data_IF_761597146710
#
_entry.id   IF_761597146710
#
_cell.length_a   1.000
_cell.length_b   1.000
_cell.length_c   1.000
_cell.angle_alpha   90.00
_cell.angle_beta   90.00
_cell.angle_gamma   90.00
#
_symmetry.space_group_name_H-M   'P 1'
#
loop_
_entity.id
_entity.type
_entity.pdbx_description
1 polymer ?
#
# COMPACT_ATOMS: atom_id res chain seq x y z
N UNK A 1 -8.74 -0.82 16.28
CA UNK A 1 -8.63 -0.26 17.70
C UNK A 1 -8.75 0.93 18.09
N UNK A 2 -8.27 1.94 16.89
CA UNK A 2 -8.33 3.68 17.50
C UNK A 2 -9.86 3.63 17.31
N UNK A 3 -10.38 3.51 16.19
CA UNK A 3 -12.25 4.31 16.60
C UNK A 3 -12.52 3.77 17.50
N UNK A 4 -12.14 1.92 17.76
CA UNK A 4 -13.29 1.49 18.63
C UNK A 4 -12.96 1.84 20.25
N UNK A 5 -11.67 2.49 20.34
CA UNK A 5 -11.64 3.31 21.64
C UNK A 5 -11.69 5.07 21.80
N UNK A 6 -11.83 5.26 20.46
CA UNK A 6 -12.92 6.64 20.02
C UNK A 6 -14.16 6.24 20.78
N UNK A 7 -15.05 5.59 20.33
CA UNK A 7 -16.15 5.05 21.07
C UNK A 7 -16.72 4.66 22.31
N UNK A 8 -15.52 3.99 22.59
CA UNK A 8 -15.58 2.82 23.75
C UNK A 8 -14.04 2.98 25.03
N UNK A 9 -13.94 3.91 25.38
CA UNK A 9 -12.29 4.44 25.93
C UNK A 9 -12.16 3.28 27.25
N UNK A 10 -13.19 2.83 28.21
CA UNK A 10 -13.07 1.94 29.06
C UNK A 10 -13.32 0.58 28.67
N UNK A 11 -13.85 0.26 27.43
CA UNK A 11 -13.98 -1.46 26.90
C UNK A 11 -12.96 -2.28 26.95
N UNK A 12 -11.62 -1.49 26.96
CA UNK A 12 -10.19 -2.16 26.46
C UNK A 12 -9.45 -1.70 28.10
N UNK A 13 -8.91 -3.08 28.72
CA UNK A 13 -7.71 -2.86 29.32
C UNK A 13 -6.19 -2.90 28.44
N UNK A 14 -6.01 -3.20 27.66
CA UNK A 14 -4.65 -3.39 27.03
C UNK A 14 -4.86 -3.55 25.33
N UNK A 15 -4.16 -2.57 24.94
CA UNK A 15 -4.46 -2.65 23.11
C UNK A 15 -3.07 -2.76 22.61
N UNK A 16 -2.65 -3.74 21.68
CA UNK A 16 -1.91 -3.71 20.80
C UNK A 16 -1.78 -3.31 19.22
N UNK A 17 -0.84 -2.69 18.86
CA UNK A 17 -1.23 -2.43 17.63
C UNK A 17 -0.31 -2.44 16.81
N UNK A 18 -0.34 -3.16 15.72
CA UNK A 18 0.86 -3.66 14.70
C UNK A 18 0.67 -3.12 13.27
N UNK A 19 1.88 -2.46 12.81
CA UNK A 19 1.51 -2.12 11.41
C UNK A 19 1.53 -0.35 11.08
N UNK A 20 2.29 0.16 12.53
CA UNK A 20 1.47 1.82 12.70
C UNK A 20 0.28 2.25 12.78
N UNK A 21 0.54 3.19 13.04
CA UNK A 21 -0.93 4.08 13.69
C UNK A 21 -1.87 4.84 12.22
N UNK A 22 -2.64 4.70 11.66
CA UNK A 22 -3.38 5.57 10.64
C UNK A 22 -3.54 7.10 11.37
N UNK A 23 -2.87 8.22 10.42
CA UNK A 23 -3.56 9.55 10.32
C UNK A 23 -4.17 10.18 10.45
N UNK A 24 -4.83 11.02 11.33
CA UNK A 24 -6.07 11.91 11.42
C UNK A 24 -6.39 12.84 10.41
N UNK A 25 -5.38 12.90 9.58
CA UNK A 25 -5.71 14.26 8.41
C UNK A 25 -6.39 13.40 7.10
N UNK A 26 -6.92 13.86 6.15
CA UNK A 26 -7.66 13.84 5.25
C UNK A 26 -6.54 12.83 4.62
N UNK A 27 -7.64 12.45 3.09
CA UNK A 27 -6.45 11.10 2.46
C UNK A 27 -5.78 12.30 1.74
N UNK A 28 -5.83 13.25 1.50
CA UNK A 28 -4.65 13.30 0.50
C UNK A 28 -3.66 13.51 1.10
N UNK A 29 -3.57 14.17 2.39
CA UNK A 29 -2.28 14.62 3.22
C UNK A 29 -1.41 12.54 3.68
N UNK A 30 -2.35 11.95 3.82
CA UNK A 30 -1.98 10.76 3.88
C UNK A 30 -1.04 10.18 2.81
N UNK A 31 -2.01 10.47 1.66
CA UNK A 31 -1.16 9.86 0.32
C UNK A 31 -0.22 10.23 -0.14
N UNK A 32 0.25 11.68 0.29
CA UNK A 32 1.39 12.51 -0.10
C UNK A 32 2.62 12.02 1.02
N UNK A 33 2.48 11.41 2.33
CA UNK A 33 3.06 10.61 2.77
C UNK A 33 3.74 9.23 2.38
N UNK A 34 2.45 8.23 1.74
CA UNK A 34 2.82 7.39 1.66
C UNK A 34 3.48 7.12 0.22
N UNK A 35 3.43 8.30 -0.64
CA UNK A 35 4.13 7.91 -2.06
C UNK A 35 5.39 8.77 -1.78
N UNK A 36 5.58 9.75 -0.73
CA UNK A 36 6.86 10.28 -0.22
C UNK A 36 7.96 8.83 0.21
N UNK A 37 6.90 7.86 1.21
CA UNK A 37 7.61 6.67 1.78
C UNK A 37 8.01 5.95 0.39
N UNK A 38 7.03 5.61 -0.51
CA UNK A 38 7.24 5.17 -1.38
C UNK A 38 8.55 4.93 -2.64
N UNK A 39 8.64 6.39 -2.64
CA UNK A 39 9.70 7.17 -3.22
C UNK A 39 11.18 6.34 -2.81
N UNK A 40 11.14 7.10 -1.47
CA UNK A 40 12.68 6.51 -0.18
C UNK A 40 12.82 4.88 -0.93
N UNK A 41 11.82 4.58 -0.34
CA UNK A 41 11.67 2.98 -0.81
C UNK A 41 12.10 2.55 -2.48
N UNK A 42 11.75 3.06 -3.31
CA UNK A 42 11.76 2.62 -4.85
C UNK A 42 13.72 3.09 -4.89
N UNK A 43 13.70 4.00 -3.95
CA UNK A 43 15.50 4.61 -4.50
C UNK A 43 16.38 3.16 -3.93
N UNK A 44 15.78 2.97 -2.62
CA UNK A 44 16.59 2.13 -1.70
C UNK A 44 16.60 0.58 -2.54
N UNK A 45 15.47 0.11 -3.52
CA UNK A 45 15.65 -1.29 -3.90
C UNK A 45 16.10 -0.48 -5.50
N UNK A 46 16.20 0.60 -5.99
CA UNK A 46 17.46 0.53 -7.36
C UNK A 46 18.50 0.42 -6.90
N UNK A 47 19.12 0.98 -5.71
CA UNK A 47 20.50 0.88 -5.18
C UNK A 47 21.25 -1.12 -4.79
N UNK A 48 20.11 -1.40 -4.60
CA UNK A 48 20.26 -2.95 -4.31
C UNK A 48 20.49 -4.06 -5.45
N UNK A 49 19.03 -3.51 -6.19
CA UNK A 49 18.85 -4.22 -7.56
C UNK A 49 19.12 -3.14 -8.41
N UNK A 50 20.27 -2.89 -9.13
CA UNK A 50 20.72 -1.83 -10.13
C UNK A 50 19.83 -1.99 -11.50
N UNK A 51 19.57 -3.39 -12.06
CA UNK A 51 18.67 -3.51 -12.86
C UNK A 51 16.79 -3.27 -13.28
N UNK A 52 16.56 -3.23 -11.75
CA UNK A 52 14.86 -3.33 -12.10
C UNK A 52 14.70 -1.67 -12.13
N UNK A 53 15.08 -0.23 -12.39
CA UNK A 53 14.32 0.95 -12.54
C UNK A 53 14.33 0.40 -14.44
N UNK A 54 15.43 0.16 -15.49
CA UNK A 54 15.82 -0.33 -16.88
C UNK A 54 14.24 -1.42 -17.26
N UNK A 55 14.42 -2.39 -16.14
CA UNK A 55 13.48 -3.56 -15.93
C UNK A 55 12.62 -3.31 -16.36
N UNK A 56 11.59 -2.11 -15.55
CA UNK A 56 10.29 -1.73 -14.92
C UNK A 56 10.06 -1.00 -15.89
N UNK A 57 10.69 -0.13 -16.66
CA UNK A 57 10.49 0.64 -17.99
C UNK A 57 10.16 0.07 -19.03
N UNK A 58 11.52 -1.28 -19.25
CA UNK A 58 11.39 -1.96 -20.38
C UNK A 58 9.71 -2.88 -20.60
N UNK A 59 9.75 -3.53 -19.07
CA UNK A 59 8.12 -3.86 -19.42
C UNK A 59 6.76 -3.22 -18.96
N UNK A 60 7.02 -2.31 -18.97
CA UNK A 60 6.02 -0.92 -19.06
C UNK A 60 5.84 -0.56 -20.53
N UNK A 61 6.92 -0.39 -21.25
CA UNK A 61 6.95 0.48 -22.78
C UNK A 61 6.69 -1.10 -23.43
N UNK A 62 7.02 -2.29 -23.39
CA UNK A 62 6.61 -2.98 -23.60
C UNK A 62 4.93 -3.75 -23.86
N UNK A 63 4.20 -3.76 -22.43
CA UNK A 63 2.69 -3.50 -22.16
C UNK A 63 2.22 -2.40 -22.56
N UNK A 64 2.45 -0.96 -23.32
CA UNK A 64 1.97 -0.16 -24.11
C UNK A 64 1.93 -0.28 -25.06
N UNK A 65 2.81 -1.33 -25.93
CA UNK A 65 3.11 -1.12 -27.23
C UNK A 65 2.73 -2.90 -27.98
N UNK A 66 2.09 -3.40 -27.02
CA UNK A 66 1.75 -5.33 -26.89
C UNK A 66 0.01 -5.38 -26.39
N UNK A 67 -0.41 -6.60 -26.73
CA UNK A 67 -1.88 -7.20 -26.03
C UNK A 67 -0.85 -8.01 -25.37
N UNK A 68 -0.74 -7.82 -24.06
CA UNK A 68 -0.21 -9.06 -22.95
C UNK A 68 -1.40 -9.44 -22.33
N UNK A 69 -1.37 -10.58 -21.83
CA UNK A 69 -2.71 -11.17 -21.33
C UNK A 69 -2.85 -11.60 -19.95
N UNK A 70 -3.20 -12.01 -18.91
CA UNK A 70 -3.43 -12.53 -18.10
C UNK A 70 -3.82 -13.89 -18.12
N UNK A 71 -3.62 -14.97 -17.59
CA UNK A 71 -4.32 -16.23 -17.69
C UNK A 71 -5.82 -16.30 -17.29
N UNK A 72 -6.30 -15.41 -16.80
CA UNK A 72 -7.59 -14.74 -16.65
C UNK A 72 -8.25 -14.52 -17.80
N UNK A 73 -7.58 -13.95 -19.06
CA UNK A 73 -7.86 -13.20 -19.93
C UNK A 73 -8.30 -12.29 -20.33
N UNK A 74 -8.07 -10.94 -19.38
CA UNK A 74 -8.11 -9.50 -19.22
C UNK A 74 -6.72 -8.85 -20.12
N UNK A 75 -6.53 -7.97 -20.26
CA UNK A 75 -5.58 -6.96 -20.60
C UNK A 75 -4.66 -6.91 -19.42
N UNK A 76 -3.39 -7.28 -19.13
CA UNK A 76 -2.41 -6.16 -18.66
C UNK A 76 -1.54 -5.10 -19.11
N UNK A 77 -2.53 -3.86 -18.25
CA UNK A 77 -1.67 -2.48 -18.60
C UNK A 77 -0.34 -2.82 -18.03
N UNK A 78 0.65 -1.44 -18.54
CA UNK A 78 1.53 -0.69 -17.79
C UNK A 78 0.68 -0.04 -16.38
N UNK A 79 0.10 0.79 -16.24
CA UNK A 79 -0.83 1.24 -15.04
C UNK A 79 -1.05 0.14 -14.29
N UNK A 80 -1.68 -0.81 -14.36
CA UNK A 80 -1.33 -2.26 -13.76
C UNK A 80 -0.55 -2.96 -13.07
N UNK A 81 0.20 -3.24 -13.65
CA UNK A 81 1.73 -3.73 -13.78
C UNK A 81 2.32 -2.57 -12.40
N UNK A 82 2.16 -1.81 -12.76
CA UNK A 82 3.03 -0.67 -11.67
C UNK A 82 2.27 -0.51 -10.29
N UNK A 83 1.06 -1.57 -9.80
CA UNK A 83 1.09 -1.71 -9.25
C UNK A 83 1.23 -2.41 -8.03
N UNK A 84 2.22 -3.34 -8.66
CA UNK A 84 3.23 -4.51 -8.23
C UNK A 84 3.93 -4.25 -7.06
N UNK A 85 4.62 -2.78 -6.92
CA UNK A 85 4.77 -2.12 -5.94
C UNK A 85 4.73 -1.77 -4.83
N UNK A 86 3.30 -1.98 -4.42
CA UNK A 86 2.76 -2.72 -3.00
C UNK A 86 3.84 -3.89 -2.33
N UNK A 87 4.57 -4.43 -2.94
CA UNK A 87 5.98 -5.78 -2.70
C UNK A 87 7.06 -4.70 -1.60
N UNK A 88 7.34 -3.54 -2.28
CA UNK A 88 8.24 -3.04 -1.98
C UNK A 88 7.96 -2.59 -0.04
N UNK A 89 6.85 -2.94 0.39
CA UNK A 89 6.45 -2.68 1.61
C UNK A 89 6.32 -3.78 2.36
N UNK A 90 7.04 -5.00 1.78
CA UNK A 90 6.90 -6.46 2.16
C UNK A 90 8.34 -6.74 2.76
N UNK A 91 8.49 -7.58 3.49
CA UNK A 91 9.56 -8.24 3.94
C UNK A 91 10.32 -8.93 3.33
N UNK A 92 10.35 -9.72 2.39
CA UNK A 92 10.71 -10.30 0.99
C UNK A 92 10.36 -9.70 -0.25
N UNK A 93 10.28 -8.66 0.04
CA UNK A 93 9.54 -7.81 -1.47
C UNK A 93 10.65 -7.46 -2.26
N UNK A 94 11.83 -7.20 -1.77
CA UNK A 94 13.03 -6.63 -2.57
C UNK A 94 13.41 -7.91 -3.37
N UNK A 95 13.30 -9.03 -2.85
CA UNK A 95 13.65 -9.85 -3.34
C UNK A 95 13.04 -10.97 -4.28
N UNK A 96 11.42 -10.41 -4.20
CA UNK A 96 10.13 -10.84 -5.03
C UNK A 96 10.14 -10.49 -6.23
N UNK A 97 10.43 -9.08 -6.40
CA UNK A 97 10.53 -8.28 -7.21
C UNK A 97 11.68 -8.30 -8.26
N UNK A 98 12.76 -8.45 -7.52
CA UNK A 98 13.89 -8.70 -7.98
C UNK A 98 13.83 -10.29 -9.14
N UNK A 99 13.83 -11.18 -8.30
CA UNK A 99 13.34 -12.46 -8.98
C UNK A 99 12.28 -12.51 -10.22
N UNK A 100 11.03 -11.97 -10.22
CA UNK A 100 9.89 -11.47 -10.95
C UNK A 100 10.74 -10.65 -12.33
N UNK A 101 11.68 -9.63 -12.25
CA UNK A 101 12.19 -8.54 -13.02
C UNK A 101 13.17 -9.08 -13.86
N UNK A 102 14.12 -9.95 -12.81
CA UNK A 102 15.06 -11.06 -13.87
C UNK A 102 15.49 -11.07 -15.26
N UNK A 103 14.34 -12.19 -15.23
CA UNK A 103 13.97 -12.81 -17.39
C UNK A 103 12.46 -12.98 -17.53
N UNK A 104 11.98 -11.88 -17.54
CA UNK A 104 10.49 -11.63 -17.75
C UNK A 104 9.78 -11.92 -19.02
N UNK A 105 10.64 -12.00 -19.92
CA UNK A 105 10.72 -12.06 -21.42
C UNK A 105 11.08 -13.58 -22.23
N UNK A 106 10.36 -13.49 -23.32
CA UNK A 106 10.77 -14.68 -24.32
C UNK A 106 10.41 -14.31 -25.44
N UNK A 107 11.41 -15.09 -26.43
CA UNK A 107 11.26 -14.59 -27.89
C UNK A 107 10.01 -15.53 -28.59
N UNK A 108 8.88 -15.80 -28.97
CA UNK A 108 7.88 -16.70 -29.65
C UNK A 108 7.96 -16.26 -30.80
N UNK A 109 8.36 -17.13 -31.72
CA UNK A 109 7.77 -17.18 -33.32
C UNK A 109 8.62 -15.95 -33.48
N UNK A 110 9.71 -15.40 -32.98
CA UNK A 110 10.37 -14.19 -33.49
C UNK A 110 9.75 -12.89 -32.75
N UNK A 111 8.59 -12.76 -31.94
CA UNK A 111 8.34 -12.02 -31.26
C UNK A 111 8.62 -11.96 -29.88
N UNK A 112 8.67 -10.62 -29.19
CA UNK A 112 9.33 -10.72 -27.65
C UNK A 112 8.15 -10.51 -27.13
N UNK A 113 7.63 -11.85 -26.14
CA UNK A 113 6.64 -11.98 -25.21
C UNK A 113 6.73 -12.13 -23.53
N UNK A 114 6.05 -11.67 -22.99
CA UNK A 114 5.99 -11.67 -21.21
C UNK A 114 5.86 -13.53 -21.22
N UNK A 115 6.80 -14.04 -20.58
CA UNK A 115 6.61 -15.77 -19.94
C UNK A 115 5.71 -15.93 -19.25
N UNK A 116 5.07 -17.01 -19.76
CA UNK A 116 3.64 -17.72 -19.09
C UNK A 116 3.75 -17.93 -17.74
N UNK A 117 4.72 -18.14 -16.80
CA UNK A 117 4.80 -17.53 -15.43
C UNK A 117 5.02 -16.38 -15.29
N UNK A 118 5.92 -15.83 -15.15
CA UNK A 118 5.50 -13.97 -15.44
C UNK A 118 3.98 -13.92 -15.22
N UNK A 119 3.46 -14.15 -16.21
CA UNK A 119 1.69 -13.53 -16.29
C UNK A 119 1.02 -14.22 -15.25
N UNK A 120 1.60 -15.41 -15.36
CA UNK A 120 0.60 -16.18 -13.93
C UNK A 120 0.98 -15.47 -12.58
N UNK A 121 2.11 -15.50 -12.28
CA UNK A 121 2.85 -14.96 -10.87
C UNK A 121 1.84 -13.23 -10.60
N UNK A 122 2.17 -12.39 -12.03
CA UNK A 122 1.31 -11.25 -12.09
C UNK A 122 -0.30 -11.53 -11.67
N UNK A 123 -0.57 -12.50 -12.21
CA UNK A 123 -2.16 -12.48 -12.12
C UNK A 123 -2.80 -12.55 -10.65
N UNK A 124 -1.46 -13.52 -10.20
CA UNK A 124 -1.86 -13.61 -8.67
C UNK A 124 -1.94 -12.64 -7.39
N UNK A 125 -1.05 -12.24 -8.24
CA UNK A 125 -0.38 -10.34 -7.48
C UNK A 125 -1.06 -9.44 -7.93
N UNK A 126 -1.26 -9.31 -8.41
CA UNK A 126 -2.47 -8.26 -8.82
C UNK A 126 -3.82 -7.85 -8.75
N UNK A 127 -4.31 -8.91 -8.95
CA UNK A 127 -5.89 -9.64 -8.65
C UNK A 127 -6.28 -9.22 -7.32
N UNK A 128 -7.30 -8.25 -6.99
CA UNK A 128 -8.33 -8.24 -5.67
C UNK A 128 -9.21 -9.32 -5.53
N UNK A 129 -9.31 -10.66 -6.41
CA UNK A 129 -10.17 -11.98 -5.52
C UNK A 129 -10.52 -12.25 -4.59
N UNK A 130 -9.16 -12.65 -3.99
CA UNK A 130 -9.35 -12.95 -2.57
C UNK A 130 -9.86 -11.87 -1.88
N UNK A 131 -10.01 -10.78 -2.37
CA UNK A 131 -10.00 -9.16 -1.12
C UNK A 131 -10.66 -7.79 -2.44
N UNK A 132 -11.98 -8.50 -2.72
CA UNK A 132 -12.10 -7.57 -3.66
C UNK A 132 -12.69 -5.98 -2.48
N UNK A 133 -13.34 -6.32 -1.52
CA UNK A 133 -13.84 -5.49 -0.77
C UNK A 133 -12.83 -4.52 -0.43
N UNK A 134 -12.14 -5.10 0.34
CA UNK A 134 -10.68 -3.61 0.55
C UNK A 134 -10.56 -3.08 -0.65
N UNK A 135 -10.45 -3.02 -1.54
CA UNK A 135 -10.40 -1.72 -2.89
C UNK A 135 -11.40 -1.04 -2.63
N UNK A 136 -12.75 -1.65 -2.38
CA UNK A 136 -13.98 -0.67 -2.94
C UNK A 136 -14.31 -0.10 -1.48
N UNK A 137 -13.72 -0.19 -0.56
CA UNK A 137 -13.96 0.42 0.88
C UNK A 137 -12.66 1.28 1.41
N UNK A 138 -11.25 1.10 0.57
CA UNK A 138 -9.91 1.66 1.33
C UNK A 138 -10.16 3.08 1.75
N UNK A 139 -10.90 4.12 0.99
CA UNK A 139 -10.60 5.10 1.19
C UNK A 139 -11.46 5.52 1.93
N UNK A 140 -12.57 4.83 2.60
CA UNK A 140 -13.84 5.17 3.68
C UNK A 140 -13.15 5.61 5.02
N UNK A 141 -11.98 5.32 5.40
CA UNK A 141 -11.14 5.59 6.42
C UNK A 141 -10.86 6.94 7.34
N UNK A 142 -10.92 7.51 6.16
CA UNK A 142 -10.46 9.26 5.98
C UNK A 142 -11.86 9.72 6.04
N UNK A 143 -11.44 11.40 7.27
CA UNK A 143 -12.46 12.01 7.23
C UNK A 143 -12.73 12.91 5.57
N UNK A 144 -13.99 13.48 5.51
CA UNK A 144 -14.23 14.17 4.13
C UNK A 144 -14.34 12.81 3.03
N UNK A 145 -14.38 13.76 1.92
CA UNK A 145 -14.93 13.07 0.38
C UNK A 145 -13.29 12.92 -0.14
N UNK A 146 -13.43 11.31 -0.24
CA UNK A 146 -12.35 11.05 -0.16
C UNK A 146 -12.12 11.39 -2.00
N UNK A 147 -12.86 11.06 -3.12
CA UNK A 147 -12.88 11.57 -4.69
C UNK A 147 -11.87 10.38 -5.26
N UNK A 148 -11.54 9.27 -4.91
CA UNK A 148 -10.03 8.90 -5.41
C UNK A 148 -8.74 9.81 -5.14
N UNK A 149 -8.60 10.00 -3.51
CA UNK A 149 -7.38 11.12 -3.37
C UNK A 149 -5.99 10.51 -3.48
N UNK A 150 -5.86 9.06 -3.47
CA UNK A 150 -4.43 8.40 -4.06
C UNK A 150 -4.49 8.48 -5.67
N UNK A 151 -5.66 8.70 -6.42
CA UNK A 151 -5.54 8.72 -8.22
C UNK A 151 -5.10 10.45 -8.69
N UNK A 152 -5.58 11.40 -7.48
CA UNK A 152 -5.38 12.65 -7.90
C UNK A 152 -3.56 12.94 -7.25
N UNK A 153 -3.56 12.69 -6.19
CA UNK A 153 -2.49 12.95 -5.61
C UNK A 153 -0.84 12.71 -6.16
N UNK A 154 -1.33 11.21 -7.00
CA UNK A 154 0.01 10.92 -7.96
C UNK A 154 -0.04 12.06 -9.15
N UNK A 155 -0.87 12.63 -9.01
CA UNK A 155 -0.25 13.14 -10.35
C UNK A 155 0.22 14.54 -10.45
N UNK A 156 0.43 14.73 -8.58
CA UNK A 156 1.11 15.72 -8.40
C UNK A 156 2.45 15.77 -8.24
N UNK A 157 3.03 14.12 -8.01
CA UNK A 157 3.98 13.84 -7.32
C UNK A 157 5.10 12.99 -8.75
N UNK A 158 6.28 13.87 -8.77
CA UNK A 158 7.35 13.24 -10.25
C UNK A 158 7.37 11.60 -10.16
N UNK A 159 7.03 10.82 -11.12
CA UNK A 159 7.54 9.46 -11.14
C UNK A 159 6.22 8.63 -11.14
N UNK A 160 5.07 9.06 -10.59
CA UNK A 160 4.17 8.73 -9.81
C UNK A 160 2.72 8.45 -11.29
N UNK A 161 2.82 9.82 -11.96
CA UNK A 161 1.57 10.04 -12.69
C UNK A 161 1.48 8.98 -13.89
N UNK A 162 0.38 9.23 -14.03
CA UNK A 162 -0.74 7.72 -14.75
C UNK A 162 -0.04 7.47 -16.20
N UNK A 163 -0.28 8.74 -16.66
CA UNK A 163 0.42 8.32 -18.65
C UNK A 163 1.86 8.60 -18.32
N UNK A 164 3.04 8.58 -17.68
CA UNK A 164 4.36 8.71 -18.19
C UNK A 164 4.72 7.76 -18.93
N UNK A 165 5.51 8.33 -20.01
CA UNK A 165 6.37 7.95 -21.17
C UNK A 165 7.74 7.14 -20.26
N UNK A 166 7.51 5.68 -19.95
CA UNK A 166 8.48 4.67 -19.27
C UNK A 166 9.89 4.73 -19.83
N UNK A 167 9.95 5.44 -21.29
CA UNK A 167 11.34 5.79 -21.98
C UNK A 167 11.79 7.29 -21.54
N UNK A 168 11.16 8.59 -21.10
CA UNK A 168 10.82 9.26 -21.64
C UNK A 168 11.40 10.27 -20.06
N UNK A 169 10.35 9.54 -19.28
CA UNK A 169 10.28 9.77 -17.79
C UNK A 169 11.73 10.15 -17.45
N UNK A 170 12.19 11.63 -16.37
CA UNK A 170 13.15 11.15 -15.59
C UNK A 170 13.25 9.95 -14.65
N UNK A 171 11.92 10.57 -13.81
CA UNK A 171 11.34 9.39 -12.83
C UNK A 171 10.32 8.75 -13.06
N UNK A 172 10.50 7.13 -12.62
CA UNK A 172 9.29 5.96 -13.40
C UNK A 172 9.27 5.07 -12.16
N UNK A 173 8.00 5.07 -11.64
CA UNK A 173 8.27 4.63 -10.17
C UNK A 173 6.76 3.77 -10.40
N UNK A 174 7.05 2.22 -9.60
CA UNK A 174 5.24 1.05 -9.55
C UNK A 174 4.42 2.26 -7.89
N UNK A 175 3.18 2.04 -8.07
CA UNK A 175 2.44 2.51 -7.14
C UNK A 175 2.43 1.03 -6.03
N UNK A 176 2.07 1.83 -5.10
CA UNK A 176 2.05 0.70 -4.00
C UNK A 176 0.86 0.70 -3.45
N UNK A 177 0.55 0.61 -2.11
CA UNK A 177 -0.96 0.26 -1.57
C UNK A 177 -1.94 1.48 -2.28
N UNK A 178 -2.32 1.96 -2.74
CA UNK A 178 -2.72 2.95 -3.41
C UNK A 178 -4.00 2.10 -4.42
N UNK A 179 -5.16 2.81 -4.20
CA UNK A 179 -6.88 2.21 -5.16
C UNK A 179 -7.04 3.60 -6.23
N UNK A 180 -7.16 2.90 -7.71
CA UNK A 180 -7.64 3.98 -8.67
C UNK A 180 -8.76 3.90 -9.11
N UNK A 181 -9.52 4.45 -9.51
CA UNK A 181 -10.69 4.05 -10.10
C UNK A 181 -10.70 3.07 -11.70
N UNK A 182 -9.52 3.25 -12.09
CA UNK A 182 -9.80 2.13 -13.48
C UNK A 182 -9.58 0.53 -12.86
N UNK A 183 -8.96 0.77 -11.93
CA UNK A 183 -8.93 -0.70 -11.80
C UNK A 183 -10.06 -1.79 -11.53
N UNK A 184 -10.88 -1.26 -11.17
CA UNK A 184 -12.79 -1.41 -11.18
C UNK A 184 -13.25 -1.99 -12.44
N UNK A 185 -12.41 -1.03 -13.34
CA UNK A 185 -12.24 -1.27 -15.01
C UNK A 185 -11.31 -2.75 -15.51
N UNK A 186 -10.63 -2.21 -15.21
CA UNK A 186 -9.34 -3.79 -15.71
C UNK A 186 -9.18 -5.02 -14.99
N UNK A 187 -9.45 -5.26 -13.74
CA UNK A 187 -9.26 -6.13 -12.72
C UNK A 187 -11.30 -6.79 -12.65
N UNK A 188 -11.56 -7.90 -13.51
CA UNK A 188 -12.64 -8.52 -13.15
C UNK A 188 -13.29 -8.88 -12.14
N UNK A 189 -12.21 -9.10 -10.96
CA UNK A 189 -12.91 -8.73 -9.57
C UNK A 189 -13.39 -8.40 -8.97
N UNK A 190 -13.40 -6.82 -9.52
CA UNK A 190 -13.85 -5.51 -8.89
C UNK A 190 -14.77 -5.11 -9.69
N UNK A 191 -15.03 -5.55 -10.75
CA UNK A 191 -16.41 -5.03 -11.69
C UNK A 191 -17.52 -4.89 -11.37
N UNK A 192 -18.24 -6.10 -10.81
CA UNK A 192 -19.42 -5.74 -9.94
C UNK A 192 -19.49 -4.93 -8.78
N UNK A 193 -18.26 -4.43 -7.78
CA UNK A 193 -17.85 -3.67 -6.81
C UNK A 193 -18.22 -1.79 -7.43
N UNK A 194 -17.65 -1.75 -8.91
CA UNK A 194 -17.45 -0.12 -9.44
C UNK A 194 -18.43 0.45 -8.60
N UNK A 195 -19.80 0.20 -9.20
CA UNK A 195 -20.91 1.70 -8.29
C UNK A 195 -21.08 1.88 -7.13
N UNK A 196 -20.28 0.84 -6.13
CA UNK A 196 -20.59 0.67 -4.64
C UNK A 196 -19.28 1.57 -4.61
N UNK A 197 -18.06 1.53 -4.57
CA UNK A 197 -16.70 1.99 -4.91
C UNK A 197 -16.95 3.77 -5.16
N UNK A 198 -17.57 3.91 -6.11
CA UNK A 198 -18.10 4.89 -7.17
C UNK A 198 -19.00 5.91 -5.31
N UNK A 199 -20.20 5.47 -5.17
CA UNK A 199 -20.71 6.29 -4.37
C UNK A 199 -20.04 6.33 -2.91
N UNK A 200 -18.91 5.52 -2.44
CA UNK A 200 -18.18 5.61 -1.08
C UNK A 200 -17.31 6.26 -1.47
N UNK A 201 -16.25 6.74 -2.65
CA UNK A 201 -15.74 7.98 -3.04
C UNK A 201 -16.59 9.07 -3.22
N UNK A 202 -17.54 9.29 -3.46
CA UNK A 202 -18.33 10.61 -3.23
C UNK A 202 -18.64 10.83 -2.47
N UNK A 203 -18.90 10.31 -1.23
CA UNK A 203 -19.44 10.11 0.23
C UNK A 203 -18.47 11.39 1.35
N UNK A 204 -19.11 11.94 1.84
CA UNK A 204 -18.41 13.43 3.13
C UNK A 204 -18.72 11.87 4.26
N UNK A 205 -17.48 11.64 4.85
CA UNK A 205 -16.99 10.45 6.16
C UNK A 205 -16.43 11.69 7.16
N UNK A 206 -17.01 11.00 8.43
CA UNK A 206 -17.48 11.84 9.39
C UNK A 206 -15.80 11.26 9.92
N UNK A 207 -14.88 11.88 11.14
CA UNK A 207 -13.86 11.45 11.55
C UNK A 207 -14.27 9.95 12.35
N UNK A 208 -13.15 9.36 12.34
CA UNK A 208 -13.41 8.17 12.77
C UNK A 208 -12.86 8.03 13.92
N UNK A 209 -11.53 8.74 14.25
CA UNK A 209 -11.15 8.74 15.66
C UNK A 209 -11.12 10.16 16.14
N UNK A 210 -11.41 10.20 18.21
CA UNK A 210 -11.60 11.80 18.47
C UNK A 210 -10.79 11.65 19.34
N UNK A 211 -9.58 12.27 19.26
CA UNK A 211 -8.39 13.07 20.15
C UNK A 211 -8.90 13.02 21.91
N UNK A 212 -9.69 13.66 22.01
CA UNK A 212 -10.28 13.87 23.16
C UNK A 212 -10.53 12.67 24.32
N UNK A 213 -10.79 11.92 23.47
CA UNK A 213 -11.73 10.22 24.07
C UNK A 213 -10.15 9.53 23.80
N UNK A 214 -9.32 9.52 22.96
CA UNK A 214 -8.26 8.80 23.17
C UNK A 214 -7.26 9.35 24.42
N UNK A 215 -7.49 10.52 24.59
CA UNK A 215 -6.55 11.39 25.57
C UNK A 215 -6.81 10.80 27.07
N UNK A 216 -8.59 10.45 27.21
CA UNK A 216 -8.80 10.38 28.29
C UNK A 216 -8.74 8.71 28.54
N UNK A 217 -8.59 7.75 27.41
CA UNK A 217 -9.12 6.59 27.29
C UNK A 217 -8.44 5.98 28.75
N UNK A 218 -8.54 4.64 29.68
CA UNK A 218 -7.99 4.14 30.62
C UNK A 218 -7.31 2.55 29.77
N UNK A 219 -7.13 2.74 28.65
CA UNK A 219 -6.75 1.62 28.27
C UNK A 219 -4.91 1.84 27.79
N UNK A 220 -4.21 1.03 28.48
CA UNK A 220 -3.03 1.02 28.42
C UNK A 220 -2.50 0.39 27.18
N UNK A 221 -1.88 1.01 25.66
CA UNK A 221 -1.41 0.94 24.87
C UNK A 221 -0.18 0.33 24.19
N UNK A 222 0.19 -0.37 23.39
CA UNK A 222 1.65 -0.74 22.89
C UNK A 222 1.37 -0.82 21.13
N UNK A 223 2.48 0.13 20.61
CA UNK A 223 2.40 0.25 19.28
C UNK A 223 3.99 -0.51 18.77
N UNK A 224 3.79 -1.10 17.53
CA UNK A 224 5.05 -1.73 16.97
C UNK A 224 4.45 -0.58 15.12
N UNK A 225 5.60 0.57 15.76
CA UNK A 225 6.22 1.29 14.31
C UNK A 225 7.14 1.15 13.57
N UNK A 226 7.02 0.46 12.29
CA UNK A 226 8.28 0.61 11.58
C UNK A 226 8.49 1.44 10.66
N UNK A 227 10.15 1.94 10.40
CA UNK A 227 10.78 3.03 10.06
C UNK A 227 10.33 3.03 8.58
N UNK A 228 10.48 2.28 7.80
CA UNK A 228 10.50 1.83 6.16
C UNK A 228 9.12 1.79 5.90
N UNK A 229 8.19 1.64 6.72
CA UNK A 229 6.65 1.56 6.37
C UNK A 229 6.12 2.40 4.97
N UNK A 230 5.79 1.61 4.18
CA UNK A 230 5.07 2.44 2.95
C UNK A 230 3.78 2.72 2.71
N UNK A 231 3.33 2.13 3.86
CA UNK A 231 1.53 1.90 4.00
C UNK A 231 1.41 2.61 5.09
N UNK A 232 1.93 2.89 6.18
CA UNK A 232 1.49 3.88 7.79
C UNK A 232 2.60 4.32 7.51
N UNK A 233 2.97 5.28 7.33
CA UNK A 233 4.44 6.17 7.51
C UNK A 233 4.16 6.05 9.02
N UNK A 234 5.78 6.10 8.93
CA UNK A 234 6.28 6.46 10.28
C UNK A 234 5.73 7.51 11.32
N UNK A 235 5.87 8.85 10.35
CA UNK A 235 5.98 10.41 11.32
C UNK A 235 4.24 10.45 11.18
N UNK A 236 3.25 9.80 10.72
CA UNK A 236 1.86 9.67 10.73
C UNK A 236 1.72 9.34 11.89
N UNK A 237 2.24 7.99 12.18
CA UNK A 237 2.21 7.06 13.43
C UNK A 237 2.13 7.67 14.56
N UNK A 238 3.68 8.19 14.72
CA UNK A 238 4.24 8.93 15.68
C UNK A 238 3.72 10.29 16.20
N UNK A 239 2.70 10.90 15.51
CA UNK A 239 1.78 12.19 15.42
C UNK A 239 0.56 11.56 15.75
N UNK A 240 0.08 10.45 15.77
CA UNK A 240 -1.19 10.12 16.05
C UNK A 240 -1.04 8.91 17.70
N UNK A 241 0.14 8.51 17.75
CA UNK A 241 0.62 8.28 18.91
C UNK A 241 0.39 9.11 19.97
N UNK A 242 0.73 10.50 19.55
CA UNK A 242 0.47 11.77 20.75
C UNK A 242 -0.75 11.87 21.47
N UNK A 243 -1.85 11.91 20.63
CA UNK A 243 -3.00 11.21 21.13
C UNK A 243 -3.68 10.80 22.19
N UNK A 244 -3.16 9.77 22.08
CA UNK A 244 -3.71 8.42 23.81
C UNK A 244 -2.93 9.06 24.88
N UNK A 245 -3.62 8.37 25.85
CA UNK A 245 -3.10 8.89 27.17
C UNK A 245 -2.02 7.91 27.69
N UNK A 246 -2.03 7.08 27.35
CA UNK A 246 -1.02 5.46 27.62
C UNK A 246 -0.76 5.12 26.54
N UNK A 247 0.41 5.07 25.32
CA UNK A 247 0.44 4.79 24.35
C UNK A 247 2.33 4.30 24.47
N UNK A 248 2.84 3.40 24.65
CA UNK A 248 4.14 3.00 24.24
C UNK A 248 4.45 2.65 22.94
N UNK A 249 5.73 3.37 21.90
CA UNK A 249 5.43 3.30 20.84
C UNK A 249 7.18 2.48 20.65
N UNK A 250 7.32 1.10 20.04
CA UNK A 250 8.23 0.11 19.37
C UNK A 250 8.65 0.86 18.30
N UNK A 251 9.45 1.50 18.34
CA UNK A 251 10.25 1.50 16.45
C UNK A 251 10.92 0.47 15.90
N UNK A 252 11.30 0.24 14.88
CA UNK A 252 11.95 -0.73 14.22
C UNK A 252 11.98 -0.72 12.93
N UNK A 253 13.33 -0.86 12.51
CA UNK A 253 13.77 -1.05 11.37
C UNK A 253 13.92 -2.55 11.01
N UNK A 254 13.95 -3.34 11.61
CA UNK A 254 14.01 -5.11 11.51
C UNK A 254 13.13 -5.87 10.73
N UNK A 255 11.60 -4.69 10.49
CA UNK A 255 10.66 -5.36 10.09
C UNK A 255 9.51 -4.08 9.02
N UNK A 256 8.90 -4.85 8.00
CA UNK A 256 8.19 -4.62 6.86
C UNK A 256 6.50 -4.41 7.86
N UNK A 257 5.71 -3.84 6.68
CA UNK A 257 4.30 -3.57 7.23
C UNK A 257 3.46 -5.10 7.91
N UNK A 258 4.02 -6.19 7.09
CA UNK A 258 3.55 -7.75 7.08
C UNK A 258 4.92 -8.19 8.34
N UNK A 259 5.61 -7.18 9.20
CA UNK A 259 6.47 -7.80 10.30
C UNK A 259 5.20 -8.93 11.10
N UNK A 260 3.73 -8.18 11.55
CA UNK A 260 2.97 -9.56 12.09
C UNK A 260 3.14 -10.94 11.82
N UNK A 261 3.06 -10.97 10.56
CA UNK A 261 3.08 -12.39 9.45
C UNK A 261 4.14 -12.89 9.12
N UNK A 262 5.59 -12.20 9.85
CA UNK A 262 7.14 -12.88 9.81
C UNK A 262 7.78 -13.12 10.84
N UNK A 263 7.15 -12.55 11.89
CA UNK A 263 7.85 -12.34 13.42
C UNK A 263 6.83 -11.91 14.42
N UNK A 264 5.39 -12.72 13.91
CA UNK A 264 4.76 -12.31 14.77
C UNK A 264 4.62 -12.67 16.78
N UNK A 265 4.74 -13.73 16.88
CA UNK A 265 5.34 -13.71 18.02
C UNK A 265 6.03 -13.26 18.69
N UNK A 266 7.58 -12.61 18.34
CA UNK A 266 8.19 -12.02 19.01
C UNK A 266 7.59 -10.56 19.27
N UNK A 267 7.35 -10.03 18.09
CA UNK A 267 6.21 -8.74 17.99
C UNK A 267 5.42 -8.84 18.92
N UNK A 268 4.19 -9.76 19.35
CA UNK A 268 3.92 -9.94 20.48
C UNK A 268 3.94 -9.82 21.63
N UNK A 269 5.71 -10.53 21.80
CA UNK A 269 5.92 -10.23 23.29
C UNK A 269 6.93 -9.52 23.90
N UNK A 270 6.86 -8.56 22.62
CA UNK A 270 7.71 -7.43 22.80
C UNK A 270 6.48 -6.46 23.51
N UNK A 271 5.09 -6.11 22.03
CA UNK A 271 3.92 -5.39 22.61
C UNK A 271 3.43 -5.91 24.16
N UNK A 272 3.37 -7.42 24.73
CA UNK A 272 2.82 -7.60 26.19
C UNK A 272 3.80 -7.05 26.95
N UNK A 273 4.99 -7.30 26.71
CA UNK A 273 5.50 -6.50 27.78
C UNK A 273 6.10 -5.56 27.83
N UNK A 274 5.29 -4.30 26.87
CA UNK A 274 5.51 -2.98 27.23
C UNK A 274 4.56 -2.60 27.82
N UNK A 275 2.67 -2.98 27.79
CA UNK A 275 1.54 -2.75 28.42
C UNK A 275 1.63 -3.26 30.01
N UNK A 276 2.83 -4.07 30.21
CA UNK A 276 2.61 -4.53 31.95
C UNK A 276 3.81 -3.59 32.27
N UNK A 277 4.79 -2.82 32.35
CA UNK A 277 5.76 -2.06 32.29
C UNK A 277 5.25 -0.98 33.84
#
# INVERSE_FOLDING_TARGET
>A
ITTYLSQHPDAIRYAYITGGLAGFGPAEEIYRATFAALQRRHERFHDLVPFADGRIREICHHLDNSDERLPTGERLSSRRFRTIGIELGRAAGFENLAMLLDAPFHHLRGEKRLRGDTLAELSTRLSFESAPLYAAIHETIYPGVSDWAAHRVREEIDGFGEHLDPVRASRFYLTGEHIFPWQFEEDPALHAFRPAAEDLAARDWAPQYDAAVLGETSAVCAAAVYRDDIFVPRELSLETATHFRDLRVWESSDHQHDGLRTDGAAIFRRLHSMVRE
#
